data_IF_916574663103
#
_entry.id   IF_916574663103
#
_cell.length_a   1.000
_cell.length_b   1.000
_cell.length_c   1.000
_cell.angle_alpha   90.00
_cell.angle_beta   90.00
_cell.angle_gamma   90.00
#
_symmetry.space_group_name_H-M   'P 1'
#
loop_
_entity.id
_entity.type
_entity.pdbx_description
1 polymer ?
#
# COMPACT_ATOMS: atom_id res chain seq x y z
N UNK A 1 -68.64 -18.16 -77.05
CA UNK A 1 -69.07 -16.71 -77.16
C UNK A 1 -67.99 -16.12 -75.67
N UNK A 2 -67.31 -15.46 -76.19
CA UNK A 2 -66.52 -14.48 -75.46
C UNK A 2 -66.38 -13.96 -74.44
N UNK A 3 -65.95 -14.26 -73.67
CA UNK A 3 -65.95 -13.03 -71.98
C UNK A 3 -65.26 -13.00 -72.06
N UNK A 4 -65.11 -11.14 -72.12
CA UNK A 4 -63.96 -10.65 -72.13
C UNK A 4 -63.66 -9.97 -70.40
N UNK A 5 -62.44 -10.51 -69.88
CA UNK A 5 -61.71 -9.94 -68.38
C UNK A 5 -61.57 -8.24 -68.57
N UNK A 6 -62.05 -7.67 -68.21
CA UNK A 6 -61.01 -6.13 -67.61
C UNK A 6 -59.94 -5.96 -67.12
N UNK A 7 -59.22 -5.05 -67.99
CA UNK A 7 -58.03 -5.08 -67.14
C UNK A 7 -57.40 -5.13 -66.14
N UNK A 8 -56.41 -5.67 -65.02
CA UNK A 8 -55.79 -5.51 -63.95
C UNK A 8 -55.19 -4.65 -63.71
N UNK A 9 -55.85 -3.80 -63.34
CA UNK A 9 -54.84 -2.21 -62.72
C UNK A 9 -53.82 -2.92 -62.07
N UNK A 10 -52.27 -3.12 -62.31
CA UNK A 10 -51.28 -3.20 -61.76
C UNK A 10 -50.95 -1.81 -61.22
N UNK A 11 -51.30 -1.52 -60.03
CA UNK A 11 -50.72 -0.26 -58.96
C UNK A 11 -48.97 -0.50 -59.13
N UNK A 12 -48.64 -0.26 -59.98
CA UNK A 12 -47.34 -0.21 -59.57
C UNK A 12 -46.88 0.97 -58.22
N UNK A 13 -46.43 0.10 -57.42
CA UNK A 13 -46.23 1.41 -55.82
C UNK A 13 -44.97 1.97 -56.41
N UNK A 14 -44.67 3.44 -56.49
CA UNK A 14 -43.62 3.74 -56.97
C UNK A 14 -43.13 4.36 -55.58
N UNK A 15 -42.70 3.08 -54.83
CA UNK A 15 -41.84 3.39 -53.73
C UNK A 15 -40.33 4.01 -54.18
N UNK A 16 -40.53 5.58 -54.57
CA UNK A 16 -39.44 6.68 -54.47
C UNK A 16 -39.03 6.99 -53.05
N UNK A 17 -39.00 6.64 -51.98
CA UNK A 17 -38.20 6.94 -50.81
C UNK A 17 -37.18 7.44 -50.94
N UNK A 18 -37.22 8.99 -51.34
CA UNK A 18 -35.89 9.89 -50.89
C UNK A 18 -35.95 10.13 -49.58
N UNK A 19 -34.83 9.72 -48.89
CA UNK A 19 -34.26 10.11 -47.37
C UNK A 19 -34.84 11.92 -47.34
N UNK A 20 -35.56 11.98 -46.46
CA UNK A 20 -35.86 13.26 -45.79
C UNK A 20 -34.88 14.18 -45.19
N UNK A 21 -34.22 14.75 -45.25
CA UNK A 21 -33.38 16.25 -44.33
C UNK A 21 -33.48 15.83 -43.40
N UNK A 22 -35.01 15.91 -42.60
CA UNK A 22 -35.15 15.51 -41.71
C UNK A 22 -34.79 14.01 -40.52
N UNK A 23 -34.43 13.09 -41.88
CA UNK A 23 -34.31 11.87 -41.15
C UNK A 23 -32.93 11.88 -41.07
N UNK A 24 -32.17 12.45 -42.22
CA UNK A 24 -30.56 12.31 -41.56
C UNK A 24 -30.59 13.01 -40.34
N UNK A 25 -30.66 14.14 -40.43
CA UNK A 25 -30.34 14.71 -39.06
C UNK A 25 -30.89 14.45 -37.55
N UNK A 26 -31.96 13.19 -37.80
CA UNK A 26 -32.35 12.90 -36.44
C UNK A 26 -31.63 11.66 -36.33
N UNK A 27 -31.17 10.79 -37.99
CA UNK A 27 -29.65 10.32 -37.24
C UNK A 27 -28.74 10.56 -36.71
N UNK A 28 -28.18 11.37 -37.69
CA UNK A 28 -26.80 12.15 -36.63
C UNK A 28 -27.12 12.33 -35.06
N UNK A 29 -28.30 12.89 -34.97
CA UNK A 29 -28.44 13.36 -33.35
C UNK A 29 -28.86 12.00 -32.84
N UNK A 30 -29.08 11.38 -33.16
CA UNK A 30 -29.10 9.86 -32.56
C UNK A 30 -27.59 9.08 -32.24
N UNK A 31 -27.09 9.11 -33.38
CA UNK A 31 -25.53 9.13 -33.58
C UNK A 31 -24.74 9.48 -32.24
N UNK A 32 -24.84 10.97 -32.27
CA UNK A 32 -24.00 11.97 -31.56
C UNK A 32 -24.43 11.57 -30.05
N UNK A 33 -25.88 11.21 -29.67
CA UNK A 33 -26.31 10.63 -28.57
C UNK A 33 -25.42 9.12 -27.86
N UNK A 34 -25.66 8.39 -28.93
CA UNK A 34 -25.17 7.17 -28.65
C UNK A 34 -23.53 7.32 -28.34
N UNK A 35 -23.11 7.98 -29.12
CA UNK A 35 -21.23 8.17 -29.16
C UNK A 35 -21.18 8.73 -27.87
N UNK A 36 -21.53 10.01 -27.39
CA UNK A 36 -21.01 10.65 -25.80
C UNK A 36 -21.73 9.61 -25.32
N UNK A 37 -22.68 8.75 -25.01
CA UNK A 37 -23.22 7.77 -23.85
C UNK A 37 -22.24 6.93 -23.93
N UNK A 38 -21.35 6.24 -24.93
CA UNK A 38 -20.53 5.58 -24.96
C UNK A 38 -19.04 5.99 -24.61
N UNK A 39 -18.96 6.97 -24.91
CA UNK A 39 -17.62 8.28 -24.57
C UNK A 39 -17.77 8.16 -23.30
N UNK A 40 -19.00 8.99 -22.60
CA UNK A 40 -19.01 8.79 -21.27
C UNK A 40 -18.11 7.41 -20.48
N UNK A 41 -19.07 6.09 -20.85
CA UNK A 41 -19.07 4.69 -20.03
C UNK A 41 -17.70 5.01 -20.29
N UNK A 42 -16.83 4.65 -21.33
CA UNK A 42 -15.43 4.56 -21.46
C UNK A 42 -14.79 5.42 -20.26
N UNK A 43 -14.63 6.90 -20.32
CA UNK A 43 -13.93 7.81 -19.38
C UNK A 43 -14.52 7.44 -18.02
N UNK A 44 -15.84 7.02 -17.63
CA UNK A 44 -16.03 6.29 -16.46
C UNK A 44 -15.20 5.40 -15.72
N UNK A 45 -15.20 4.37 -16.71
CA UNK A 45 -14.71 2.93 -16.16
C UNK A 45 -13.08 3.37 -15.97
N UNK A 46 -12.43 4.28 -17.20
CA UNK A 46 -10.87 4.57 -17.20
C UNK A 46 -10.44 5.42 -15.57
N UNK A 47 -11.56 6.43 -15.68
CA UNK A 47 -11.24 6.91 -14.26
C UNK A 47 -12.00 6.19 -13.09
N UNK A 48 -12.36 5.00 -12.88
CA UNK A 48 -12.24 3.76 -12.07
C UNK A 48 -11.37 3.09 -11.57
N UNK A 49 -10.84 2.87 -12.68
CA UNK A 49 -9.42 1.91 -12.66
C UNK A 49 -8.16 2.39 -12.28
N UNK A 50 -8.24 4.05 -12.52
CA UNK A 50 -6.91 4.65 -12.33
C UNK A 50 -6.75 4.95 -10.36
N UNK A 51 -8.16 5.16 -10.22
CA UNK A 51 -8.25 5.56 -8.88
C UNK A 51 -8.49 4.08 -8.10
N UNK A 52 -8.48 2.97 -8.42
CA UNK A 52 -8.18 1.88 -8.14
C UNK A 52 -6.63 1.29 -7.91
N UNK A 53 -5.98 1.11 -9.18
CA UNK A 53 -5.08 1.22 -9.13
C UNK A 53 -4.42 1.87 -8.05
N UNK A 54 -4.04 3.60 -8.00
CA UNK A 54 -3.34 4.05 -7.21
C UNK A 54 -3.60 3.86 -6.01
N UNK A 55 -4.53 3.71 -5.39
CA UNK A 55 -4.89 3.47 -3.40
C UNK A 55 -4.17 2.03 -3.54
N UNK A 56 -4.45 0.93 -4.80
CA UNK A 56 -4.20 -0.25 -4.52
C UNK A 56 -2.73 -0.29 -4.09
N UNK A 57 -1.36 0.51 -4.56
CA UNK A 57 -0.74 -0.04 -4.39
C UNK A 57 0.02 0.76 -3.25
N UNK A 58 -0.55 1.68 -2.86
CA UNK A 58 0.13 2.63 -1.12
C UNK A 58 -0.77 1.65 -0.17
N UNK A 59 -1.45 0.75 -0.37
CA UNK A 59 -2.37 -0.05 0.41
C UNK A 59 -1.21 -1.65 0.69
N UNK A 60 -0.95 -1.97 -0.89
CA UNK A 60 -0.42 -3.04 -0.89
C UNK A 60 1.29 -2.99 0.18
N UNK A 61 1.64 -1.84 -0.30
CA UNK A 61 3.44 -1.74 0.08
C UNK A 61 2.82 -1.48 1.79
N UNK A 62 2.19 -0.53 2.39
CA UNK A 62 1.50 -0.38 3.44
C UNK A 62 1.63 -1.96 4.52
N UNK A 63 0.54 -2.93 3.71
CA UNK A 63 0.51 -3.58 4.49
C UNK A 63 1.48 -4.75 4.52
N UNK A 64 2.19 -5.17 3.69
CA UNK A 64 3.91 -5.63 3.34
C UNK A 64 4.26 -5.14 4.15
N UNK A 65 4.80 -3.32 4.73
CA UNK A 65 5.66 -3.46 5.53
C UNK A 65 5.15 -3.39 7.13
N UNK A 66 3.84 -3.28 7.62
CA UNK A 66 3.51 -3.98 8.72
C UNK A 66 3.64 -5.16 9.26
N UNK A 67 3.40 -6.16 7.65
CA UNK A 67 3.72 -7.69 7.96
C UNK A 67 5.06 -8.07 8.28
N UNK A 68 6.54 -7.49 7.30
CA UNK A 68 7.30 -7.28 7.83
C UNK A 68 7.79 -7.16 9.15
N UNK A 69 7.14 -6.10 9.60
CA UNK A 69 7.78 -5.73 11.17
C UNK A 69 7.35 -6.49 11.98
N UNK A 70 5.92 -6.72 11.94
CA UNK A 70 5.28 -7.63 12.64
C UNK A 70 6.61 -9.23 12.54
N UNK A 71 6.62 -9.68 11.56
CA UNK A 71 7.42 -10.75 11.77
C UNK A 71 9.04 -10.65 12.56
N UNK A 72 9.46 -9.75 11.61
CA UNK A 72 10.71 -9.14 12.90
C UNK A 72 10.68 -9.07 14.15
N UNK A 73 9.54 -8.63 14.40
CA UNK A 73 8.93 -8.43 15.99
C UNK A 73 8.81 -9.72 16.67
N UNK A 74 8.21 -10.59 16.12
CA UNK A 74 7.94 -12.18 16.62
C UNK A 74 9.52 -12.20 16.64
N UNK A 75 9.88 -12.43 15.65
CA UNK A 75 11.33 -13.09 15.60
C UNK A 75 12.57 -12.51 16.90
N UNK A 76 11.86 -11.00 17.48
CA UNK A 76 12.95 -10.87 18.14
C UNK A 76 13.74 -11.28 19.30
N UNK A 77 14.76 -11.19 19.03
CA UNK A 77 16.03 -12.39 19.97
C UNK A 77 16.77 -11.18 20.77
N UNK A 78 16.87 -11.46 21.96
CA UNK A 78 17.67 -10.87 23.00
C UNK A 78 17.97 -11.58 23.99
N UNK A 79 19.43 -11.74 24.53
CA UNK A 79 19.86 -12.05 25.60
C UNK A 79 20.79 -11.12 26.59
N UNK A 80 20.71 -11.25 28.13
CA UNK A 80 21.33 -10.23 28.65
C UNK A 80 23.10 -10.98 28.64
N UNK A 81 23.13 -11.82 28.59
CA UNK A 81 24.99 -11.78 28.49
C UNK A 81 25.38 -11.57 27.09
N UNK A 82 24.91 -11.22 26.01
CA UNK A 82 25.52 -10.30 25.01
C UNK A 82 24.74 -8.60 24.40
N UNK A 83 25.51 -7.52 24.80
CA UNK A 83 25.26 -6.45 24.41
C UNK A 83 24.97 -6.20 22.95
N UNK A 84 25.68 -7.22 22.20
CA UNK A 84 25.01 -6.72 20.74
C UNK A 84 23.54 -7.25 20.52
N UNK A 85 23.08 -7.83 21.38
CA UNK A 85 21.50 -8.53 21.09
C UNK A 85 20.70 -7.28 22.19
N UNK A 86 20.16 -6.38 21.56
CA UNK A 86 19.70 -5.02 21.75
C UNK A 86 18.44 -4.83 20.98
N UNK A 87 17.23 -4.60 21.88
CA UNK A 87 16.04 -3.82 21.79
C UNK A 87 15.72 -2.33 22.34
N UNK A 88 15.67 -1.52 21.04
CA UNK A 88 15.09 -0.56 21.02
C UNK A 88 14.60 0.14 20.86
N UNK A 89 13.35 1.53 21.54
CA UNK A 89 12.72 1.94 21.18
C UNK A 89 13.03 3.71 21.60
N UNK A 90 12.94 4.41 21.22
CA UNK A 90 12.76 5.99 21.02
C UNK A 90 11.81 6.74 20.84
N UNK A 91 10.92 7.22 21.85
CA UNK A 91 9.72 8.25 21.58
C UNK A 91 10.54 9.19 20.45
N UNK A 92 9.95 10.29 19.37
CA UNK A 92 10.73 10.82 18.63
C UNK A 92 9.64 11.56 17.55
N UNK A 93 9.73 12.69 17.27
CA UNK A 93 8.76 13.48 16.23
C UNK A 93 9.53 14.38 15.40
N UNK A 94 9.14 14.44 14.21
CA UNK A 94 9.30 15.36 12.94
C UNK A 94 8.18 16.14 12.86
N UNK A 95 8.13 17.70 13.06
CA UNK A 95 7.35 18.76 12.98
C UNK A 95 5.96 18.26 13.65
N UNK A 96 5.64 17.86 14.78
CA UNK A 96 4.58 17.34 15.62
C UNK A 96 4.28 15.82 15.42
N UNK A 97 4.69 15.34 13.85
CA UNK A 97 4.22 13.82 13.42
C UNK A 97 4.84 12.53 14.35
N UNK A 98 4.75 11.65 14.73
CA UNK A 98 5.57 10.50 15.40
C UNK A 98 6.47 10.10 14.37
N UNK A 99 7.65 10.00 14.89
CA UNK A 99 8.85 9.28 14.20
C UNK A 99 9.79 8.44 15.17
N UNK A 100 8.92 7.91 16.21
CA UNK A 100 9.43 6.73 16.29
C UNK A 100 10.87 5.73 15.84
N UNK A 101 11.85 5.74 16.56
CA UNK A 101 13.10 4.73 15.72
C UNK A 101 13.00 3.54 17.05
N UNK A 102 12.64 2.76 16.31
CA UNK A 102 13.40 1.01 16.06
C UNK A 102 14.39 -0.05 15.90
N UNK A 103 14.90 -0.08 16.92
CA UNK A 103 16.02 -1.33 16.98
C UNK A 103 16.05 -2.56 17.41
N UNK A 104 16.30 -3.41 16.54
CA UNK A 104 15.90 -4.84 17.26
C UNK A 104 16.87 -6.19 16.39
N UNK A 105 16.96 -7.06 17.08
CA UNK A 105 17.42 -8.12 16.78
C UNK A 105 16.87 -8.88 16.15
N UNK A 106 16.86 -9.69 14.95
CA UNK A 106 15.63 -10.67 14.52
C UNK A 106 16.43 -11.67 13.93
N UNK A 107 15.61 -12.21 13.39
CA UNK A 107 16.10 -13.94 12.97
C UNK A 107 16.27 -13.39 10.99
N UNK A 108 17.28 -13.59 10.37
CA UNK A 108 17.25 -13.14 9.31
C UNK A 108 16.46 -13.84 8.53
N UNK A 109 15.87 -13.57 7.66
CA UNK A 109 15.25 -14.22 6.51
C UNK A 109 16.42 -15.14 5.43
N UNK A 110 15.77 -16.45 4.80
CA UNK A 110 16.51 -17.16 4.23
C UNK A 110 16.80 -16.64 2.92
N UNK A 111 18.79 -16.62 2.72
CA UNK A 111 19.76 -15.91 2.05
C UNK A 111 19.59 -17.08 0.60
N UNK A 112 19.29 -16.53 -0.37
CA UNK A 112 20.18 -17.61 -1.83
C UNK A 112 21.49 -17.68 -2.31
N UNK A 113 21.74 -16.50 -1.28
CA UNK A 113 23.03 -16.37 -1.73
C UNK A 113 23.91 -17.18 -0.51
N UNK A 114 24.82 -17.77 -1.44
CA UNK A 114 26.11 -18.29 -1.01
C UNK A 114 26.99 -17.61 0.17
N UNK A 115 26.72 -16.83 0.46
CA UNK A 115 27.60 -16.06 1.37
C UNK A 115 27.33 -16.42 3.12
N UNK A 116 28.94 -16.55 3.89
CA UNK A 116 28.39 -16.78 4.91
C UNK A 116 27.76 -15.57 6.32
N UNK A 117 26.49 -15.57 6.09
CA UNK A 117 25.62 -14.68 6.64
C UNK A 117 25.20 -15.18 8.33
N UNK A 118 25.15 -14.31 9.14
CA UNK A 118 24.66 -14.55 10.39
C UNK A 118 22.99 -15.10 10.26
N UNK A 119 22.49 -15.91 11.18
CA UNK A 119 21.20 -16.26 11.09
C UNK A 119 20.65 -15.17 11.71
N UNK A 120 21.20 -14.14 12.51
CA UNK A 120 20.58 -12.96 13.12
C UNK A 120 21.21 -11.52 12.60
N UNK A 121 20.43 -10.56 12.49
CA UNK A 121 20.58 -9.29 11.62
C UNK A 121 19.87 -8.46 12.45
N UNK A 122 20.73 -7.32 12.87
CA UNK A 122 20.35 -6.00 13.28
C UNK A 122 19.22 -5.34 12.42
N UNK A 123 18.17 -4.79 12.91
CA UNK A 123 17.10 -3.83 11.91
C UNK A 123 17.26 -2.58 12.79
N UNK A 124 17.08 -2.06 11.79
CA UNK A 124 17.02 -0.40 12.62
C UNK A 124 16.07 0.43 11.80
N UNK A 125 14.82 1.08 11.92
CA UNK A 125 13.74 1.57 11.38
C UNK A 125 13.91 3.39 11.77
N UNK A 126 13.95 4.30 11.20
CA UNK A 126 14.18 5.63 11.68
C UNK A 126 13.37 6.13 10.21
N UNK A 127 12.22 7.06 11.03
CA UNK A 127 11.52 8.02 9.89
C UNK A 127 12.43 9.12 9.44
N UNK A 128 13.13 9.52 8.18
CA UNK A 128 13.40 10.35 7.24
C UNK A 128 12.70 11.44 6.82
N UNK A 129 12.69 12.68 6.61
CA UNK A 129 12.33 14.07 6.26
C UNK A 129 13.43 14.10 4.24
N UNK A 130 12.94 14.06 3.65
CA UNK A 130 13.04 14.43 2.63
C UNK A 130 12.59 15.31 1.62
N UNK A 131 12.54 16.64 1.51
CA UNK A 131 11.30 17.48 0.43
C UNK A 131 10.56 17.65 0.88
N UNK A 132 9.86 17.30 2.57
CA UNK A 132 8.80 17.72 3.34
C UNK A 132 7.92 16.08 2.82
N UNK A 133 7.78 15.42 2.28
CA UNK A 133 7.66 14.36 2.61
C UNK A 133 8.78 12.94 3.70
N UNK A 134 7.38 12.50 4.79
CA UNK A 134 8.32 11.64 5.43
C UNK A 134 8.23 9.86 4.51
N UNK A 135 9.57 9.15 4.81
CA UNK A 135 9.48 7.95 4.43
C UNK A 135 10.24 7.15 5.43
N UNK A 136 9.26 6.00 6.09
CA UNK A 136 10.17 5.00 6.77
C UNK A 136 11.14 4.18 6.25
N UNK A 137 12.77 4.38 6.64
CA UNK A 137 13.90 3.45 6.00
C UNK A 137 14.29 2.86 7.18
N UNK A 138 14.38 1.49 6.49
CA UNK A 138 14.77 0.29 6.80
C UNK A 138 16.42 0.13 6.72
N UNK A 139 17.57 -0.25 7.89
CA UNK A 139 18.61 -0.81 7.49
C UNK A 139 18.42 -2.01 8.22
N UNK A 140 19.50 -2.82 7.68
CA UNK A 140 19.55 -4.46 8.20
C UNK A 140 21.20 -4.65 7.92
N UNK A 141 22.29 -4.94 9.51
CA UNK A 141 23.03 -4.77 9.29
C UNK A 141 23.26 -6.25 9.73
N UNK A 142 24.06 -7.42 9.31
CA UNK A 142 24.78 -8.58 9.89
C UNK A 142 25.79 -8.47 11.17
N UNK A 143 25.08 -8.97 12.17
CA UNK A 143 25.92 -8.62 13.65
C UNK A 143 27.00 -9.11 13.44
N UNK A 144 27.72 -10.14 12.74
CA UNK A 144 28.99 -10.82 12.82
C UNK A 144 29.70 -10.61 11.31
N UNK A 145 29.15 -9.55 10.33
CA UNK A 145 29.58 -9.43 8.89
C UNK A 145 30.45 -7.94 9.57
N UNK A 146 30.97 -7.68 8.31
CA UNK A 146 32.43 -6.66 8.25
C UNK A 146 31.21 -5.20 7.24
N UNK A 147 30.19 -5.73 6.70
CA UNK A 147 29.75 -4.92 5.63
C UNK A 147 28.92 -3.84 5.90
N UNK A 148 29.18 -2.53 5.81
CA UNK A 148 28.15 -1.74 5.18
C UNK A 148 27.20 -1.46 5.55
N UNK A 149 25.87 -1.83 6.37
CA UNK A 149 24.70 -1.51 6.11
C UNK A 149 24.31 0.00 5.01
N UNK A 150 23.45 -0.54 4.41
CA UNK A 150 23.12 0.43 3.27
C UNK A 150 21.50 0.77 3.70
N UNK A 151 21.37 2.07 4.05
CA UNK A 151 19.81 1.89 4.60
C UNK A 151 18.76 2.42 3.48
N UNK A 152 17.61 2.04 3.23
CA UNK A 152 16.65 2.04 1.87
C UNK A 152 14.84 2.92 2.40
N UNK A 153 14.57 3.25 1.73
CA UNK A 153 13.03 3.29 2.35
C UNK A 153 12.67 2.06 2.14
N UNK A 154 11.95 1.83 3.14
CA UNK A 154 10.80 0.54 3.28
C UNK A 154 9.36 1.11 2.70
N UNK A 155 8.85 2.42 2.90
CA UNK A 155 7.58 2.75 2.71
C UNK A 155 7.75 4.50 2.44
N UNK A 156 7.71 4.88 1.25
CA UNK A 156 7.42 6.14 1.14
C UNK A 156 6.05 7.00 1.50
N UNK A 157 5.98 8.22 1.79
CA UNK A 157 4.52 8.94 1.92
C UNK A 157 3.88 8.48 3.11
N UNK A 158 4.72 8.31 4.15
CA UNK A 158 3.92 8.28 5.49
C UNK A 158 3.66 9.23 6.20
N UNK A 159 2.80 9.42 7.12
CA UNK A 159 2.35 10.50 7.85
C UNK A 159 2.52 10.69 9.85
N UNK A 160 3.52 9.07 10.05
CA UNK A 160 3.84 9.22 10.84
C UNK A 160 3.80 7.82 11.13
N UNK A 161 4.77 7.36 12.11
CA UNK A 161 5.50 5.84 12.66
C UNK A 161 5.88 6.12 14.04
N UNK A 162 4.96 5.31 15.03
CA UNK A 162 4.74 4.95 16.74
C UNK A 162 4.61 4.09 16.63
N UNK A 163 5.52 3.88 17.77
CA UNK A 163 6.01 2.27 18.24
C UNK A 163 5.75 2.00 19.89
N UNK A 164 4.94 1.41 20.63
CA UNK A 164 4.82 1.12 21.60
C UNK A 164 5.21 -0.19 22.43
N UNK A 165 5.67 -0.22 23.50
CA UNK A 165 5.94 -0.94 24.08
C UNK A 165 4.82 -1.91 25.19
N UNK A 166 4.63 -2.98 25.65
CA UNK A 166 3.35 -3.22 26.51
C UNK A 166 4.45 -3.55 27.66
N UNK A 167 4.47 -3.01 28.57
CA UNK A 167 4.96 -4.38 30.29
C UNK A 167 3.68 -3.70 31.22
N UNK A 168 3.76 -4.36 31.98
CA UNK A 168 2.56 -4.86 33.35
C UNK A 168 1.74 -4.04 33.66
N UNK A 169 0.60 -3.79 32.48
CA UNK A 169 -0.26 -3.36 32.71
C UNK A 169 -0.36 -2.33 31.74
N UNK A 170 0.40 -1.49 30.93
CA UNK A 170 0.52 0.59 30.32
C UNK A 170 1.70 -0.62 29.11
N UNK A 171 1.07 0.78 28.52
CA UNK A 171 2.12 0.82 26.93
C UNK A 171 2.47 2.51 27.30
N UNK A 172 4.18 2.02 26.68
CA UNK A 172 5.02 2.90 26.90
C UNK A 172 5.90 3.40 25.69
N UNK A 173 6.08 3.95 25.23
CA UNK A 173 6.88 4.96 23.84
C UNK A 173 8.11 4.18 23.77
N UNK A 174 8.81 4.54 24.99
CA UNK A 174 10.20 4.09 25.06
C UNK A 174 10.53 2.72 26.10
N UNK A 175 11.75 2.31 24.92
CA UNK A 175 12.23 0.93 25.64
C UNK A 175 13.81 0.54 25.26
N UNK A 176 14.42 0.27 26.35
CA UNK A 176 16.25 -0.16 26.08
C UNK A 176 16.03 -1.12 26.97
N UNK A 177 16.66 -2.37 25.82
CA UNK A 177 17.04 -3.71 27.09
C UNK A 177 18.20 -3.69 27.89
N UNK A 178 19.26 -2.50 27.21
CA UNK A 178 20.34 -2.29 28.63
C UNK A 178 19.74 -2.01 29.87
N UNK A 179 18.78 -0.81 29.65
CA UNK A 179 17.92 -0.20 31.01
C UNK A 179 16.52 -1.28 31.77
N UNK A 180 16.14 -2.07 30.48
CA UNK A 180 15.36 -3.16 31.13
C UNK A 180 15.91 -4.49 30.50
N UNK A 181 16.26 -5.07 31.94
CA UNK A 181 16.78 -6.54 30.55
C UNK A 181 15.76 -7.88 30.45
N UNK A 182 14.66 -7.48 29.49
CA UNK A 182 13.55 -8.08 29.04
C UNK A 182 13.33 -7.47 28.09
N UNK A 183 12.54 -8.22 27.02
CA UNK A 183 11.86 -7.95 26.00
C UNK A 183 10.75 -7.35 26.18
N UNK A 184 10.23 -6.32 25.55
CA UNK A 184 8.67 -6.00 26.04
C UNK A 184 7.58 -7.53 26.05
N UNK A 185 6.73 -7.79 26.90
CA UNK A 185 5.09 -8.36 26.50
C UNK A 185 4.15 -8.60 24.89
N UNK A 186 4.53 -7.16 24.66
CA UNK A 186 3.73 -6.58 23.33
C UNK A 186 4.26 -5.46 22.52
N UNK A 187 4.61 -5.41 21.44
CA UNK A 187 5.16 -4.18 20.83
C UNK A 187 4.07 -3.75 20.08
N UNK A 188 3.29 -2.55 19.92
CA UNK A 188 2.55 -2.03 18.71
C UNK A 188 3.41 -1.55 17.88
N UNK A 189 2.63 -1.68 17.04
CA UNK A 189 3.44 -0.49 15.65
C UNK A 189 2.26 -0.04 14.79
N UNK A 190 2.54 1.46 14.88
CA UNK A 190 1.04 2.30 14.34
C UNK A 190 1.67 3.00 13.05
N UNK A 191 1.28 2.48 11.59
CA UNK A 191 1.94 3.24 10.84
C UNK A 191 0.22 4.47 10.16
N UNK A 192 0.99 5.65 10.66
CA UNK A 192 -0.28 6.67 9.89
C UNK A 192 -0.11 6.87 8.08
N UNK A 193 -0.98 6.70 7.80
CA UNK A 193 -0.18 7.28 5.79
C UNK A 193 -1.92 7.92 5.83
N UNK A 194 -1.50 9.10 4.76
CA UNK A 194 -2.72 9.26 4.10
C UNK A 194 -3.55 8.61 2.88
N UNK A 195 -4.97 8.91 3.53
CA UNK A 195 -6.01 8.43 2.64
C UNK A 195 -7.06 9.06 1.91
N UNK A 196 -6.96 9.43 0.46
CA UNK A 196 -7.33 10.97 -0.01
C UNK A 196 -7.03 11.81 0.47
N UNK A 197 -8.41 12.64 1.26
CA UNK A 197 -8.11 13.58 2.11
C UNK A 197 -7.75 13.85 3.62
N UNK A 198 -7.56 12.79 3.71
CA UNK A 198 -7.88 12.47 5.47
C UNK A 198 -6.53 11.57 5.84
N UNK A 199 -6.36 11.45 6.87
CA UNK A 199 -4.97 10.37 7.36
C UNK A 199 -5.45 9.51 8.31
N UNK A 200 -5.09 8.36 8.17
CA UNK A 200 -5.62 7.02 8.49
C UNK A 200 -4.43 6.18 9.59
N UNK A 201 -4.71 5.23 10.29
CA UNK A 201 -3.72 4.61 11.34
C UNK A 201 -4.09 3.34 10.77
N UNK A 202 -3.06 2.48 11.03
CA UNK A 202 -2.93 1.18 10.37
C UNK A 202 -1.96 0.84 11.68
N UNK A 203 -2.42 -0.28 12.35
CA UNK A 203 -1.63 -0.94 13.46
C UNK A 203 -1.24 -2.50 13.31
N UNK A 204 -0.36 -2.64 13.88
CA UNK A 204 -0.56 -4.08 14.09
C UNK A 204 0.22 -4.61 15.21
N UNK A 205 0.13 -5.62 16.32
CA UNK A 205 1.03 -6.12 17.46
C UNK A 205 1.24 -6.92 17.54
N UNK A 206 2.57 -7.15 17.83
CA UNK A 206 3.76 -8.47 17.69
C UNK A 206 3.99 -8.83 19.21
N UNK A 207 4.22 -10.29 19.30
CA UNK A 207 4.88 -10.68 20.93
C UNK A 207 6.14 -10.94 20.44
N UNK A 208 7.09 -10.48 20.62
CA UNK A 208 8.42 -10.98 20.68
C UNK A 208 8.84 -12.67 21.36
N UNK A 209 8.93 -13.27 20.65
CA UNK A 209 8.79 -14.65 21.66
C UNK A 209 10.18 -15.68 21.33
N UNK A 210 11.54 -14.92 21.09
CA UNK A 210 12.33 -16.01 20.99
C UNK A 210 13.21 -14.78 22.05
N UNK A 211 13.74 -16.19 22.73
CA UNK A 211 15.13 -15.98 24.34
C UNK A 211 16.23 -16.62 23.83
#
# INVERSE_FOLDING_TARGET
MSGTWPPRMTRTERGNGGFTLLEVLVAMLLLVIIAGALYSSYFTVLRARERAEEGGEQRRELRGTLDLLRRELDGAFYRTSDKRLRFVVNDRDIFGKPASTLELVTVAPPSAEERPASDLVLVKYEVKEKEKRLSLNREATDLFGSMKPIPYPQMDEIEGFLVECYDSGKWVRTWNTELSPKLPERVRIILTVRDGENTADYSVTAKPRLR
#
